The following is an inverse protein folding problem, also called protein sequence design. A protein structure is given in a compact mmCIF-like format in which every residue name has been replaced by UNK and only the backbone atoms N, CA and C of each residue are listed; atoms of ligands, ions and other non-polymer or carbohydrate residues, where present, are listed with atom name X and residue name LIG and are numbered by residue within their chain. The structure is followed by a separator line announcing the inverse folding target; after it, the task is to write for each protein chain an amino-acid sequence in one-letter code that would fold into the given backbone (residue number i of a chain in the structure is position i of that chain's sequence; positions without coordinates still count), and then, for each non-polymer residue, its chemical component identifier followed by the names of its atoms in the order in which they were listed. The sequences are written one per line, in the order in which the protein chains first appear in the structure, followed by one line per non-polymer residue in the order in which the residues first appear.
data_IF_100172124870
#
_entry.id   IF_100172124870
#
_cell.length_a   1.000
_cell.length_b   1.000
_cell.length_c   1.000
_cell.angle_alpha   90.00
_cell.angle_beta   90.00
_cell.angle_gamma   90.00
#
_symmetry.space_group_name_H-M   'P 1'
#
loop_
_entity.id
_entity.type
_entity.pdbx_description
1 polymer ?
#
# COMPACT_ATOMS: atom_id res chain seq x y z
N UNK A 1 9.28 0.47 -17.85
CA UNK A 1 8.87 0.78 -17.01
C UNK A 1 8.18 1.39 -16.81
N UNK A 2 7.72 1.47 -15.60
CA UNK A 2 6.19 2.32 -14.97
C UNK A 2 6.97 3.53 -14.67
N UNK A 3 6.71 4.88 -14.87
CA UNK A 3 7.38 6.07 -14.49
C UNK A 3 6.67 6.26 -12.82
N UNK A 4 5.48 5.86 -12.57
CA UNK A 4 4.62 6.37 -11.55
C UNK A 4 4.21 4.67 -10.69
N UNK A 5 4.29 4.71 -9.63
CA UNK A 5 3.31 3.60 -8.97
C UNK A 5 2.06 4.41 -8.16
N UNK A 6 1.33 4.16 -7.59
CA UNK A 6 0.00 3.81 -6.66
C UNK A 6 0.05 3.34 -5.82
N UNK A 7 0.15 3.68 -4.67
CA UNK A 7 -0.49 2.87 -2.75
C UNK A 7 -1.76 3.12 -3.52
N UNK A 8 -2.28 1.48 -3.05
CA UNK A 8 -3.98 0.64 -2.79
C UNK A 8 -3.69 -0.14 -1.88
N UNK A 9 -4.47 0.23 -0.74
CA UNK A 9 -4.90 -0.38 0.22
C UNK A 9 -6.47 -1.26 -0.03
N UNK A 10 -6.28 -2.73 -0.47
CA UNK A 10 -7.47 -3.79 -0.74
C UNK A 10 -7.42 -4.22 1.06
N UNK A 11 -9.21 -4.66 1.42
CA UNK A 11 -9.56 -5.60 2.33
C UNK A 11 -8.89 -4.95 3.71
N UNK A 12 -9.99 -4.44 4.48
CA UNK A 12 -9.62 -4.02 5.42
C UNK A 12 -10.19 -4.87 6.56
N UNK A 13 -9.73 -6.13 6.77
CA UNK A 13 -10.49 -6.75 8.00
C UNK A 13 -10.32 -6.34 9.29
N UNK A 14 -11.27 -6.60 10.73
CA UNK A 14 -11.18 -6.63 11.83
C UNK A 14 -10.29 -6.39 12.79
N UNK A 15 -9.38 -5.54 12.79
CA UNK A 15 -7.88 -5.80 13.51
C UNK A 15 -8.28 -6.09 15.64
N UNK A 16 -7.09 -7.02 15.86
CA UNK A 16 -7.78 -7.51 17.18
C UNK A 16 -7.10 -7.01 18.28
N UNK A 17 -5.75 -5.96 17.54
CA UNK A 17 -5.09 -5.47 18.97
C UNK A 17 -4.52 -3.76 18.46
N UNK A 18 -4.10 -2.87 19.75
CA UNK A 18 -3.88 -1.67 19.20
C UNK A 18 -2.42 -1.63 18.21
N UNK A 19 -1.67 -2.55 18.27
CA UNK A 19 -0.64 -2.47 17.21
C UNK A 19 -1.61 -2.62 15.18
N UNK A 20 -1.83 -3.86 15.16
CA UNK A 20 -3.00 -3.70 13.92
C UNK A 20 -3.72 -2.87 13.93
N UNK A 21 -4.57 -2.21 14.69
CA UNK A 21 -5.11 -0.59 14.58
C UNK A 21 -4.18 0.32 13.99
N UNK A 22 -3.21 0.46 15.03
CA UNK A 22 -2.19 1.48 14.23
C UNK A 22 -1.40 1.21 13.01
N UNK A 23 -1.11 0.16 12.65
CA UNK A 23 -0.54 -0.32 11.69
C UNK A 23 -1.87 0.00 10.36
N UNK A 24 -2.78 -0.67 10.50
CA UNK A 24 -4.00 -0.25 9.38
C UNK A 24 -4.62 1.13 9.26
N UNK A 25 -4.25 1.89 10.56
CA UNK A 25 -4.78 3.33 10.52
C UNK A 25 -3.44 4.39 9.79
N UNK A 26 -2.33 3.75 9.89
CA UNK A 26 -1.29 4.26 9.09
C UNK A 26 -1.39 3.65 7.54
N UNK A 27 -1.36 2.68 7.50
CA UNK A 27 -1.56 2.15 5.73
C UNK A 27 -2.85 2.98 5.06
N UNK A 28 -4.51 3.13 5.53
CA UNK A 28 -5.08 4.16 4.94
C UNK A 28 -4.78 4.97 4.64
N UNK A 29 -4.05 5.76 5.50
CA UNK A 29 -3.50 6.98 5.49
C UNK A 29 -2.51 7.38 4.03
N UNK A 30 -2.11 6.15 3.72
CA UNK A 30 -0.92 5.83 2.50
C UNK A 30 -1.98 5.90 0.91
N UNK A 31 -3.25 4.96 1.43
CA UNK A 31 -4.09 4.79 -0.20
C UNK A 31 -4.51 6.07 -0.85
N UNK A 32 -3.95 5.16 -2.24
CA UNK A 32 -4.25 6.65 -3.25
C UNK A 32 -2.62 7.26 -3.23
N UNK A 33 -1.84 7.31 -2.79
CA UNK A 33 -0.50 8.47 -3.13
C UNK A 33 0.12 7.73 -4.20
N UNK A 34 0.51 8.60 -5.20
CA UNK A 34 1.74 8.54 -6.14
C UNK A 34 2.94 8.43 -5.73
N UNK A 35 3.53 7.29 -6.87
CA UNK A 35 5.02 7.35 -6.02
C UNK A 35 5.68 7.40 -7.49
N UNK A 36 6.51 8.13 -7.58
CA UNK A 36 7.70 7.92 -8.99
C UNK A 36 8.43 7.00 -8.76
N UNK A 37 8.78 6.37 -9.90
CA UNK A 37 10.10 5.19 -10.02
C UNK A 37 11.08 5.12 -8.81
N UNK A 38 11.54 5.96 -9.02
CA UNK A 38 13.05 6.27 -8.54
C UNK A 38 12.51 6.35 -7.13
N UNK A 39 11.59 7.00 -6.01
CA UNK A 39 11.42 6.86 -5.36
C UNK A 39 10.75 5.55 -4.63
N UNK A 40 10.25 4.70 -5.17
CA UNK A 40 9.56 3.23 -4.89
C UNK A 40 10.93 2.59 -3.60
N UNK A 41 12.33 2.24 -3.36
CA UNK A 41 12.37 1.66 -2.59
C UNK A 41 12.59 2.82 -1.65
N UNK A 42 12.57 3.94 -1.74
CA UNK A 42 12.76 4.82 -0.32
C UNK A 42 11.41 4.77 0.34
N UNK A 43 10.47 4.57 -0.48
CA UNK A 43 8.83 4.26 -0.10
C UNK A 43 8.52 2.88 0.51
N UNK A 44 9.28 1.91 0.25
CA UNK A 44 9.24 0.46 0.70
C UNK A 44 9.67 0.80 1.68
N UNK A 45 11.20 0.85 1.89
CA UNK A 45 11.24 1.01 3.56
C UNK A 45 10.92 2.16 4.50
N UNK A 46 10.14 3.00 4.18
CA UNK A 46 10.05 4.01 5.31
C UNK A 46 8.78 3.38 5.35
N UNK A 47 7.84 2.69 4.94
CA UNK A 47 6.59 2.04 5.42
C UNK A 47 7.15 0.39 6.24
N UNK A 48 7.74 -0.37 6.06
CA UNK A 48 8.83 -1.01 6.70
C UNK A 48 9.24 -0.34 7.72
N UNK A 49 10.36 0.71 8.25
CA UNK A 49 10.33 1.18 9.08
C UNK A 49 9.29 1.68 10.01
N UNK A 50 8.48 2.61 9.40
CA UNK A 50 7.72 2.98 10.50
C UNK A 50 6.45 1.55 11.44
N UNK A 51 6.04 0.61 10.41
CA UNK A 51 5.57 -0.74 11.23
C UNK A 51 6.70 -1.15 12.49
N UNK A 52 7.84 -1.53 11.74
CA UNK A 52 8.67 -1.57 12.94
C UNK A 52 8.98 -1.01 14.23
N UNK A 53 8.71 0.67 13.87
CA UNK A 53 8.69 1.85 15.31
C UNK A 53 7.24 1.16 15.96
N UNK A 54 6.17 0.77 15.37
CA UNK A 54 5.09 0.60 15.71
C UNK A 54 5.01 -0.75 16.99
N UNK A 55 6.14 -1.91 16.10
CA UNK A 55 6.19 -2.81 16.77
C UNK A 55 7.03 -2.41 18.05
N UNK A 56 8.24 -1.49 18.19
CA UNK A 56 8.57 -0.96 19.87
C UNK A 56 8.18 -0.21 20.53
N UNK A 57 6.45 0.32 19.87
CA UNK A 57 5.83 1.45 20.64
C UNK A 57 4.86 0.40 21.23
N UNK A 58 4.32 -0.70 20.68
CA UNK A 58 3.69 -2.04 21.25
C UNK A 58 3.88 -2.82 21.72
N UNK A 59 4.92 -3.42 22.21
CA UNK A 59 5.59 -3.98 22.69
C UNK A 59 5.46 -5.16 23.06
N UNK A 60 3.87 -5.02 23.53
CA UNK A 60 3.15 -6.06 24.40
C UNK A 60 2.49 -6.96 23.18
N UNK A 61 1.98 -6.63 22.50
CA UNK A 61 1.87 -7.02 20.85
C UNK A 61 2.51 -7.83 20.17
N UNK A 62 1.54 -9.24 19.79
CA UNK A 62 2.52 -9.69 19.05
C UNK A 62 3.22 -8.73 17.75
N UNK A 63 4.61 -9.12 17.40
CA UNK A 63 5.17 -8.52 16.11
C UNK A 63 4.90 -8.88 15.01
N UNK A 64 4.55 -7.26 14.04
CA UNK A 64 4.40 -7.99 12.74
C UNK A 64 6.08 -7.97 11.79
N UNK A 65 6.26 -8.82 10.69
CA UNK A 65 7.54 -8.89 10.25
C UNK A 65 7.18 -8.27 8.62
N UNK A 66 7.04 -7.01 8.47
CA UNK A 66 6.53 -6.52 7.25
C UNK A 66 7.48 -6.78 6.06
N UNK A 67 7.20 -7.33 4.85
CA UNK A 67 7.87 -7.36 4.15
C UNK A 67 7.63 -7.19 2.53
N UNK A 68 8.29 -6.86 1.55
CA UNK A 68 7.70 -6.65 -0.06
C UNK A 68 8.13 -7.75 -0.65
N UNK A 69 7.10 -8.01 -1.47
CA UNK A 69 7.13 -8.90 -2.50
C UNK A 69 6.52 -8.88 -4.34
N UNK A 70 7.32 -8.90 -5.05
CA UNK A 70 7.11 -8.44 -6.69
C UNK A 70 6.37 -9.89 -7.37
N UNK A 71 5.39 -9.65 -7.59
CA UNK A 71 4.28 -10.43 -7.88
C UNK A 71 5.14 -10.79 -9.62
N UNK A 72 4.64 -11.23 -10.50
CA UNK A 72 4.85 -11.67 -11.87
C UNK A 72 4.32 -10.45 -12.43
N UNK A 73 3.15 -9.60 -12.49
CA UNK A 73 2.47 -8.63 -12.82
C UNK A 73 2.92 -7.36 -12.95
N UNK A 74 4.10 -7.08 -11.94
CA UNK A 74 4.72 -5.94 -12.13
C UNK A 74 4.07 -5.23 -10.46
N UNK A 75 3.32 -5.73 -9.72
CA UNK A 75 2.32 -5.23 -8.64
C UNK A 75 3.49 -5.88 -7.40
N UNK A 76 3.25 -4.96 -6.03
CA UNK A 76 4.57 -5.46 -5.03
C UNK A 76 3.30 -5.35 -4.16
N UNK A 77 3.31 -6.33 -3.50
CA UNK A 77 2.66 -6.59 -2.47
C UNK A 77 2.93 -6.61 -0.97
N UNK A 78 3.07 -6.31 -0.02
CA UNK A 78 2.98 -5.71 1.61
C UNK A 78 2.28 -7.33 2.13
N UNK A 79 3.75 -8.51 2.95
CA UNK A 79 3.09 -9.16 3.28
C UNK A 79 3.66 -9.00 4.79
N UNK A 80 3.36 -9.73 6.00
CA UNK A 80 2.99 -9.69 7.30
C UNK A 80 1.69 -9.03 7.59
N UNK A 81 1.22 -8.79 6.90
CA UNK A 81 -0.04 -8.16 7.34
C UNK A 81 -1.48 -8.89 7.12
N UNK A 82 -2.28 -9.41 8.30
CA UNK A 82 -3.28 -10.90 8.09
C UNK A 82 -4.87 -10.32 7.89
N UNK A 83 -4.27 -8.66 8.20
CA UNK A 83 -5.54 -7.75 8.28
C UNK A 83 -5.79 -6.52 7.61
N UNK A 84 -5.16 -6.13 6.40
CA UNK A 84 -4.77 -5.65 5.45
C UNK A 84 -4.25 -5.98 4.52
N UNK A 85 -4.15 -5.28 3.05
CA UNK A 85 -3.55 -5.84 1.86
C UNK A 85 -3.33 -4.63 0.98
N UNK A 86 -1.50 -4.28 1.42
CA UNK A 86 -1.19 -2.95 1.32
C UNK A 86 -0.61 -3.53 -0.02
N UNK A 87 -0.96 -3.03 -1.65
CA UNK A 87 -0.27 -2.79 -2.91
C UNK A 87 0.24 -1.94 -3.27
N UNK A 88 1.36 -1.68 -3.98
CA UNK A 88 1.88 -1.10 -4.68
C UNK A 88 1.83 -1.05 -6.66
N UNK A 89 1.13 -0.63 -7.00
CA UNK A 89 0.60 -0.99 -8.82
C UNK A 89 1.68 0.39 -9.23
N UNK A 90 1.96 -0.27 -10.76
CA UNK A 90 1.96 0.39 -11.84
C UNK A 90 1.20 1.60 -11.81
N UNK A 91 0.72 2.87 -12.33
CA UNK A 91 0.33 3.88 -12.17
C UNK A 91 0.13 3.90 -14.00
N UNK A 92 -1.21 3.85 -14.63
CA UNK A 92 -1.45 3.57 -16.12
C UNK A 92 -2.37 5.03 -15.82
N UNK A 93 -2.19 6.02 -17.67
CA UNK A 93 -2.95 7.40 -17.67
C UNK A 93 -4.18 6.33 -18.27
N UNK A 94 -5.39 6.33 -17.85
CA UNK A 94 -6.63 5.70 -18.68
C UNK A 94 -7.41 7.11 -18.96
N UNK A 95 -7.27 7.86 -19.96
CA UNK A 95 -8.07 8.01 -20.79
C UNK A 95 -9.09 7.32 -21.23
N UNK A 96 -10.37 8.46 -20.95
CA UNK A 96 -11.84 8.38 -21.05
C UNK A 96 -12.17 9.28 -22.45
N UNK A 97 -12.47 8.28 -23.21
CA UNK A 97 -12.80 9.42 -24.46
C UNK A 97 -14.41 9.28 -24.25
N UNK A 98 -14.93 10.34 -23.79
CA UNK A 98 -16.09 10.51 -23.61
C UNK A 98 -16.82 10.73 -25.32
N UNK A 99 -17.18 10.19 -25.87
CA UNK A 99 -17.66 10.43 -27.05
C UNK A 99 -19.08 10.76 -26.98
N UNK A 100 -19.40 12.22 -27.01
CA UNK A 100 -20.69 12.63 -26.99
C UNK A 100 -21.47 12.53 -28.23
N UNK A 101 -22.22 11.06 -28.17
CA UNK A 101 -23.09 11.09 -29.15
C UNK A 101 -23.81 12.46 -29.29
N UNK A 102 -23.73 13.41 -30.43
CA UNK A 102 -24.82 14.55 -30.79
C UNK A 102 -25.97 13.89 -32.16
N UNK A 103 -26.78 13.41 -31.34
CA UNK A 103 -27.77 12.77 -32.28
C UNK A 103 -28.36 14.15 -33.43
N UNK A 104 -28.60 13.40 -34.88
CA UNK A 104 -29.14 14.12 -35.84
C UNK A 104 -30.24 13.62 -35.79
#
# INVERSE_FOLDING_TARGET
MATHYFIHNDHNLRTTNKLQKAVSEYIRSLNGKLILSHDLEHVKESIIQKILELNIQYNRCKPIDPQFHEMHSGEISLYGLDFSCLRIRPAELKYKHHFRNQGE
#
